data_IF_811498792456
#
_entry.id   IF_811498792456
#
_cell.length_a   1.000
_cell.length_b   1.000
_cell.length_c   1.000
_cell.angle_alpha   90.00
_cell.angle_beta   90.00
_cell.angle_gamma   90.00
#
_symmetry.space_group_name_H-M   'P 1'
#
loop_
_entity.id
_entity.type
_entity.pdbx_description
1 polymer ?
#
# COMPACT_ATOMS: atom_id res chain seq x y z
N UNK A 1 11.84 15.71 4.91
CA UNK A 1 11.94 14.92 3.53
C UNK A 1 10.81 14.66 3.04
N UNK A 2 10.84 15.07 1.60
CA UNK A 2 9.73 13.95 1.11
C UNK A 2 10.11 13.11 -0.01
N UNK A 3 10.07 11.53 0.22
CA UNK A 3 9.86 10.56 -0.35
C UNK A 3 8.81 10.40 -1.35
N UNK A 4 9.12 9.48 -2.26
CA UNK A 4 10.35 9.97 -2.63
C UNK A 4 10.72 11.12 -3.55
N UNK A 5 12.21 11.51 -3.50
CA UNK A 5 12.78 12.64 -3.90
C UNK A 5 13.25 12.02 -5.34
N UNK A 6 11.99 11.34 -5.96
CA UNK A 6 11.88 11.18 -7.53
C UNK A 6 10.76 11.63 -8.65
N UNK A 7 11.01 11.46 -9.64
CA UNK A 7 10.21 12.04 -10.37
C UNK A 7 8.89 10.86 -11.06
N UNK A 8 7.61 10.89 -10.80
CA UNK A 8 6.45 10.14 -10.81
C UNK A 8 6.82 10.34 -12.37
N UNK A 9 6.47 9.06 -13.17
CA UNK A 9 6.01 9.00 -14.57
C UNK A 9 5.15 8.84 -14.32
N UNK A 10 3.55 7.52 -13.89
CA UNK A 10 2.37 7.23 -13.42
C UNK A 10 2.16 6.83 -12.00
N UNK A 11 0.90 6.73 -11.97
CA UNK A 11 0.07 5.98 -11.25
C UNK A 11 -1.12 5.00 -11.54
N UNK A 12 -0.99 3.93 -10.91
CA UNK A 12 -1.85 2.85 -11.12
C UNK A 12 -2.78 2.51 -9.66
N UNK A 13 -3.98 2.24 -9.73
CA UNK A 13 -4.92 2.30 -8.96
C UNK A 13 -5.25 0.54 -7.99
N UNK A 14 -4.83 0.61 -7.13
CA UNK A 14 -4.98 -0.60 -6.89
C UNK A 14 -5.68 -1.01 -5.59
N UNK A 15 -6.13 0.15 -5.15
CA UNK A 15 -7.44 0.26 -4.07
C UNK A 15 -8.20 -0.94 -3.89
N UNK A 16 -8.31 -1.87 -2.69
CA UNK A 16 -9.11 -2.96 -2.27
C UNK A 16 -9.57 -2.52 -1.29
N UNK A 17 -10.87 -2.17 -0.92
CA UNK A 17 -11.74 -1.68 0.43
C UNK A 17 -11.97 -0.26 0.04
N UNK A 18 -11.85 0.54 1.11
CA UNK A 18 -12.83 1.58 1.59
C UNK A 18 -11.75 2.05 2.55
N UNK A 19 -10.79 1.79 3.20
CA UNK A 19 -10.05 2.65 4.25
C UNK A 19 -8.79 3.20 4.30
N UNK A 20 -8.16 2.48 2.49
CA UNK A 20 -6.75 2.92 1.80
C UNK A 20 -6.88 2.84 0.73
N UNK A 21 -6.19 4.10 0.08
CA UNK A 21 -6.25 4.77 -0.99
C UNK A 21 -4.47 3.59 -1.38
N UNK A 22 -4.51 2.92 -2.01
CA UNK A 22 -3.39 2.16 -2.62
C UNK A 22 -3.06 2.34 -4.31
N UNK A 23 -2.12 2.91 -4.26
CA UNK A 23 -1.31 3.17 -5.63
C UNK A 23 -0.09 2.05 -5.88
N UNK A 24 -0.05 2.23 -6.67
CA UNK A 24 1.55 1.31 -7.52
C UNK A 24 2.03 2.76 -8.46
N UNK A 25 2.79 3.32 -7.92
CA UNK A 25 3.59 4.72 -8.79
C UNK A 25 4.68 3.88 -9.07
N UNK A 26 4.91 4.45 -10.58
CA UNK A 26 5.62 4.38 -11.51
C UNK A 26 6.69 5.18 -11.56
N UNK A 27 8.25 4.70 -11.41
CA UNK A 27 9.26 6.05 -11.10
C UNK A 27 9.90 6.22 -13.09
N UNK A 28 10.97 7.20 -12.65
CA UNK A 28 11.82 7.47 -14.01
C UNK A 28 12.74 6.42 -14.30
N UNK A 29 13.19 6.02 -13.14
CA UNK A 29 14.36 5.01 -13.48
C UNK A 29 14.08 3.31 -13.65
N UNK A 30 12.19 3.03 -13.60
CA UNK A 30 11.80 1.98 -14.12
C UNK A 30 11.52 1.34 -12.98
N UNK A 31 11.50 1.60 -11.99
CA UNK A 31 11.28 1.38 -10.60
C UNK A 31 9.81 1.68 -10.25
N UNK A 32 9.36 0.81 -9.26
CA UNK A 32 7.88 0.76 -9.17
C UNK A 32 7.66 0.54 -7.22
N UNK A 33 7.06 1.52 -6.59
CA UNK A 33 6.49 1.84 -5.26
C UNK A 33 5.03 1.34 -4.99
N UNK A 34 4.76 0.91 -4.14
CA UNK A 34 3.24 1.17 -3.40
C UNK A 34 3.05 2.19 -2.43
N UNK A 35 2.51 3.40 -3.12
CA UNK A 35 1.93 4.65 -2.15
C UNK A 35 0.57 3.86 -1.46
N UNK A 36 0.59 3.91 0.28
CA UNK A 36 -0.79 3.79 0.90
C UNK A 36 -1.06 5.29 1.38
N UNK A 37 -1.97 5.46 1.60
CA UNK A 37 -2.37 7.14 2.38
C UNK A 37 -4.45 6.43 3.01
N UNK A 38 -5.35 6.70 3.83
CA UNK A 38 -6.12 7.13 4.05
C UNK A 38 -6.67 8.48 3.77
N UNK A 39 -8.13 8.68 2.73
CA UNK A 39 -8.86 9.24 2.99
C UNK A 39 -9.27 9.67 4.14
N UNK A 40 -9.10 10.79 4.84
CA UNK A 40 -10.15 11.12 6.66
C UNK A 40 -11.85 10.93 6.00
N UNK A 41 -12.02 10.11 5.23
CA UNK A 41 -13.55 9.96 5.33
C UNK A 41 -13.68 8.87 6.07
N UNK A 42 -13.71 9.37 7.31
CA UNK A 42 -13.93 8.34 9.04
C UNK A 42 -15.33 7.82 8.74
N UNK A 43 -15.55 6.21 8.11
CA UNK A 43 -16.17 5.69 8.17
C UNK A 43 -16.83 5.35 9.82
N UNK A 44 -18.50 6.15 9.73
CA UNK A 44 -19.49 6.28 10.96
C UNK A 44 -19.65 4.98 11.69
N UNK A 45 -18.61 3.53 11.13
CA UNK A 45 -18.72 2.78 11.57
C UNK A 45 -17.25 2.08 12.85
N UNK A 46 -16.41 2.66 11.39
CA UNK A 46 -14.71 2.76 12.74
C UNK A 46 -14.89 3.87 13.92
N UNK A 47 -14.31 3.05 14.58
CA UNK A 47 -13.43 3.56 15.95
C UNK A 47 -12.37 4.59 14.99
N UNK A 48 -11.78 5.61 15.61
CA UNK A 48 -10.61 6.36 15.16
C UNK A 48 -9.92 5.78 15.20
N UNK A 49 -9.34 4.85 14.09
CA UNK A 49 -7.88 4.70 13.91
C UNK A 49 -6.58 4.99 13.89
N UNK A 50 -5.92 5.42 14.54
CA UNK A 50 -4.90 6.30 14.44
C UNK A 50 -3.96 5.44 13.37
N UNK A 51 -4.11 5.47 12.31
CA UNK A 51 -3.65 5.22 10.94
C UNK A 51 -1.77 5.83 10.97
N UNK A 52 -1.19 6.57 11.18
CA UNK A 52 0.08 6.69 11.98
C UNK A 52 0.49 5.63 12.53
N UNK A 53 -0.21 5.18 13.54
CA UNK A 53 0.11 4.13 14.14
C UNK A 53 0.21 2.62 13.84
N UNK A 54 -1.21 2.56 13.08
CA UNK A 54 -0.85 1.16 12.05
C UNK A 54 0.20 1.39 11.40
N UNK A 55 0.39 2.17 10.75
CA UNK A 55 1.73 2.32 9.44
C UNK A 55 2.93 1.99 10.23
N UNK A 56 2.85 2.28 11.39
CA UNK A 56 4.48 2.31 12.30
C UNK A 56 4.27 0.81 12.95
N UNK A 57 3.00 -0.05 12.94
CA UNK A 57 2.79 -1.01 13.33
C UNK A 57 3.19 -2.09 12.42
N UNK A 58 2.39 -2.15 11.34
CA UNK A 58 3.06 -2.79 10.12
C UNK A 58 4.44 -2.91 9.87
N UNK A 59 5.34 -1.68 10.26
CA UNK A 59 7.04 -1.53 9.78
C UNK A 59 7.27 -2.84 10.40
N UNK A 60 7.06 -2.39 11.96
CA UNK A 60 7.37 -3.57 12.83
C UNK A 60 7.28 -4.60 12.95
N UNK A 61 6.01 -5.14 12.01
CA UNK A 61 5.53 -6.49 12.01
C UNK A 61 6.57 -7.05 10.33
N UNK A 62 6.64 -6.29 9.59
CA UNK A 62 7.37 -6.74 8.53
C UNK A 62 8.98 -6.97 9.04
N UNK A 63 9.87 -5.98 9.84
CA UNK A 63 10.85 -6.13 9.98
C UNK A 63 11.04 -7.37 11.19
N UNK A 64 10.31 -7.96 11.79
CA UNK A 64 9.80 -9.25 12.50
C UNK A 64 10.06 -10.66 11.49
N UNK A 65 9.93 -10.23 10.02
CA UNK A 65 9.87 -11.60 9.34
C UNK A 65 10.36 -11.08 7.84
N UNK A 66 11.86 -10.91 8.32
CA UNK A 66 12.81 -10.65 6.78
C UNK A 66 13.02 -12.10 5.86
N UNK A 67 12.39 -13.01 6.40
CA UNK A 67 12.65 -14.54 5.10
C UNK A 67 11.31 -14.24 4.18
N UNK A 68 9.93 -13.54 4.52
CA UNK A 68 8.60 -13.89 3.98
C UNK A 68 9.02 -12.85 2.94
N UNK A 69 8.52 -13.04 2.04
CA UNK A 69 8.10 -12.70 0.61
C UNK A 69 6.86 -11.41 0.76
N UNK A 70 7.03 -9.90 1.74
CA UNK A 70 6.09 -9.16 1.87
C UNK A 70 6.89 -7.98 1.86
N UNK A 71 6.02 -6.77 1.42
CA UNK A 71 6.00 -5.15 1.31
C UNK A 71 7.09 -4.96 2.26
N UNK A 72 8.16 -4.50 1.82
CA UNK A 72 9.34 -3.68 3.04
C UNK A 72 8.69 -2.17 2.79
N UNK A 73 8.59 -1.35 4.16
CA UNK A 73 8.28 0.07 4.64
C UNK A 73 9.68 0.52 3.58
N UNK A 74 9.33 1.65 2.74
CA UNK A 74 10.83 2.71 2.09
C UNK A 74 10.49 3.94 2.98
N UNK A 75 9.45 4.28 2.83
CA UNK A 75 9.26 5.59 3.87
C UNK A 75 7.93 5.77 4.73
N UNK A 76 7.72 6.17 6.01
CA UNK A 76 6.32 6.42 6.31
C UNK A 76 6.25 7.77 6.60
N UNK A 77 4.90 8.80 6.61
CA UNK A 77 5.32 10.16 6.62
C UNK A 77 4.10 10.17 7.67
N UNK A 78 4.03 10.24 9.26
CA UNK A 78 3.00 9.99 10.03
C UNK A 78 2.40 11.56 9.83
N UNK A 79 3.48 13.18 9.57
CA UNK A 79 2.97 14.19 9.19
C UNK A 79 1.49 14.46 8.06
N UNK A 80 0.54 14.79 8.67
CA UNK A 80 -0.52 15.41 7.90
C UNK A 80 0.12 16.30 6.79
N UNK A 81 0.45 16.92 7.69
CA UNK A 81 1.08 18.73 6.78
C UNK A 81 1.28 18.92 5.45
N UNK A 82 1.86 17.25 4.84
CA UNK A 82 2.14 16.99 3.31
C UNK A 82 0.49 16.91 2.36
N UNK A 83 0.26 15.85 2.37
CA UNK A 83 -1.03 15.49 1.90
C UNK A 83 -2.49 15.74 2.31
N UNK A 84 -2.54 16.13 4.25
CA UNK A 84 -3.72 16.33 4.85
C UNK A 84 -3.79 15.11 5.84
N UNK A 85 -3.25 13.96 5.52
CA UNK A 85 -3.29 12.41 6.20
C UNK A 85 -2.30 11.93 6.02
N UNK A 86 -2.19 10.55 7.27
CA UNK A 86 -0.55 10.28 6.93
C UNK A 86 -0.44 8.95 6.00
N UNK A 87 0.51 8.78 5.54
CA UNK A 87 0.66 7.69 4.23
C UNK A 87 2.45 7.09 4.42
N UNK A 88 1.89 5.97 3.60
CA UNK A 88 3.99 5.70 3.52
C UNK A 88 3.87 4.92 2.11
N UNK A 89 5.44 4.99 1.88
CA UNK A 89 5.82 3.92 0.48
C UNK A 89 6.28 2.75 0.80
N UNK A 90 6.32 1.56 -0.04
CA UNK A 90 6.38 0.20 0.73
C UNK A 90 7.04 -0.36 -1.17
N UNK A 91 7.67 -1.08 -1.31
CA UNK A 91 8.59 -1.97 -2.12
C UNK A 91 7.16 -2.64 -2.75
N UNK A 92 7.27 -2.47 -4.52
CA UNK A 92 6.53 -3.45 -4.61
C UNK A 92 6.50 -4.55 -5.08
N UNK A 93 5.60 -5.48 -5.12
CA UNK A 93 5.75 -6.72 -5.76
C UNK A 93 5.34 -7.42 -6.79
N UNK A 94 5.80 -8.22 -7.67
CA UNK A 94 5.23 -8.47 -8.97
C UNK A 94 4.42 -9.76 -8.75
N UNK A 95 3.08 -9.81 -9.09
CA UNK A 95 2.24 -10.78 -9.08
C UNK A 95 0.63 -10.66 -9.26
N UNK A 96 -0.10 -11.60 -9.15
CA UNK A 96 -1.60 -11.71 -9.92
C UNK A 96 -1.99 -12.28 -8.43
N UNK A 97 -3.38 -11.42 -7.88
CA UNK A 97 -4.29 -11.61 -6.89
C UNK A 97 -4.26 -12.92 -7.65
N UNK A 98 -4.52 -14.31 -6.23
CA UNK A 98 -4.92 -15.79 -5.94
C UNK A 98 -6.17 -15.67 -6.25
N UNK A 99 -7.27 -14.87 -6.39
CA UNK A 99 -8.71 -14.50 -6.24
C UNK A 99 -8.83 -14.49 -8.12
N UNK A 100 -7.94 -13.75 -8.77
CA UNK A 100 -7.65 -13.93 -10.32
C UNK A 100 -7.48 -15.14 -11.22
N UNK A 101 -6.76 -16.04 -10.62
CA UNK A 101 -5.74 -16.74 -10.51
C UNK A 101 -6.87 -18.23 -10.83
N UNK A 102 -8.71 -18.19 -9.74
CA UNK A 102 -9.18 -18.99 -9.87
C UNK A 102 -10.61 -19.33 -10.20
N UNK A 103 -10.76 -18.39 -11.51
CA UNK A 103 -11.74 -18.58 -12.49
C UNK A 103 -11.47 -19.60 -13.08
N UNK A 104 -10.38 -20.51 -13.00
CA UNK A 104 -9.98 -21.45 -13.99
C UNK A 104 -10.18 -23.13 -13.79
N UNK A 105 -10.31 -22.63 -12.00
CA UNK A 105 -10.71 -24.21 -11.59
C UNK A 105 -11.91 -25.03 -11.65
N UNK A 106 -13.21 -24.07 -11.64
CA UNK A 106 -14.50 -24.84 -11.69
C UNK A 106 -15.20 -25.45 -12.48
N UNK A 107 -13.96 -25.82 -14.27
CA UNK A 107 -15.00 -26.02 -15.43
C UNK A 107 -14.30 -27.44 -15.53
N UNK A 108 -13.15 -28.24 -14.42
CA UNK A 108 -12.99 -29.14 -14.86
C UNK A 108 -14.01 -30.39 -14.13
N UNK A 109 -14.92 -30.66 -14.04
CA UNK A 109 -15.24 -31.33 -13.65
C UNK A 109 -17.14 -31.60 -13.80
N UNK A 110 -17.36 -31.99 -15.20
CA UNK A 110 -18.97 -32.05 -15.20
C UNK A 110 -18.86 -33.48 -16.77
#
# INVERSE_FOLDING_TARGET
MAYPDRKFLGMTDLTVGFDFLVYRVDLEDGESVVFRGQRNEISPYERAIDHGAQLAGEQRFYERVPHLPVPRVLCIEPDESVLGFPYGFFTYMPGSRLSELFPQVSHRHA
#
